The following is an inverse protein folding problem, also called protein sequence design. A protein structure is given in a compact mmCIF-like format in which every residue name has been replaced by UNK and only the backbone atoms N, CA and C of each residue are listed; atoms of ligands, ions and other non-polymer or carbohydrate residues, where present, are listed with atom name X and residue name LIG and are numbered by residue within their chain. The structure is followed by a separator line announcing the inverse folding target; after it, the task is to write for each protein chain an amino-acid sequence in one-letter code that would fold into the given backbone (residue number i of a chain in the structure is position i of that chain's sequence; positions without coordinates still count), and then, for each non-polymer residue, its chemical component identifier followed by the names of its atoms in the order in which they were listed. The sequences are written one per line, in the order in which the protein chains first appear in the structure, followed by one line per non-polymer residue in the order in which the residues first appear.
data_IF_666881618615
#
_entry.id   IF_666881618615
#
_cell.length_a   1.000
_cell.length_b   1.000
_cell.length_c   1.000
_cell.angle_alpha   90.00
_cell.angle_beta   90.00
_cell.angle_gamma   90.00
#
_symmetry.space_group_name_H-M   'P 1'
#
loop_
_entity.id
_entity.type
_entity.pdbx_description
1 polymer ?
#
# COMPACT_ATOMS: atom_id res chain seq x y z
N UNK A 1 5.69 -10.36 -20.01
CA UNK A 1 5.29 -12.00 -19.94
C UNK A 1 6.07 -12.41 -18.86
N UNK A 2 5.55 -14.21 -18.80
CA UNK A 2 6.69 -15.03 -17.73
C UNK A 2 8.19 -14.15 -18.42
N UNK A 3 8.67 -14.58 -19.35
CA UNK A 3 9.81 -13.91 -20.15
C UNK A 3 10.61 -12.33 -19.67
N UNK A 4 9.81 -11.66 -18.89
CA UNK A 4 10.37 -10.48 -18.45
C UNK A 4 10.38 -10.20 -17.23
N UNK A 5 9.86 -11.37 -16.37
CA UNK A 5 10.38 -12.22 -14.58
C UNK A 5 11.92 -11.82 -14.40
N UNK A 6 12.71 -11.49 -13.89
CA UNK A 6 14.21 -11.20 -13.73
C UNK A 6 14.50 -12.28 -12.77
N UNK A 7 13.13 -12.72 -12.03
CA UNK A 7 13.77 -13.77 -10.65
C UNK A 7 12.82 -15.06 -11.13
N UNK A 8 13.03 -16.76 -10.89
CA UNK A 8 12.53 -17.53 -10.48
C UNK A 8 12.01 -17.89 -8.82
N UNK A 9 11.48 -19.34 -8.90
CA UNK A 9 10.93 -19.16 -7.64
C UNK A 9 12.22 -18.85 -6.61
N UNK A 10 11.66 -19.14 -5.44
CA UNK A 10 12.04 -18.47 -4.13
C UNK A 10 12.48 -20.20 -3.60
N UNK A 11 13.69 -20.69 -2.91
CA UNK A 11 13.96 -21.61 -2.71
C UNK A 11 14.36 -21.62 -1.30
N UNK A 12 15.46 -21.32 -0.75
CA UNK A 12 16.16 -20.85 0.46
C UNK A 12 16.94 -19.56 -0.26
N UNK A 13 17.36 -19.24 1.42
CA UNK A 13 18.39 -18.01 1.53
C UNK A 13 18.74 -18.16 2.63
N UNK A 14 19.77 -17.44 2.86
CA UNK A 14 20.76 -17.40 4.47
C UNK A 14 20.03 -15.88 4.49
N UNK A 15 19.78 -15.58 5.85
CA UNK A 15 19.82 -13.84 5.82
C UNK A 15 20.60 -13.50 6.94
N UNK A 16 21.73 -12.62 6.99
CA UNK A 16 22.72 -12.54 7.65
C UNK A 16 21.87 -11.30 9.05
N UNK A 17 22.13 -10.86 9.78
CA UNK A 17 21.77 -10.14 10.84
C UNK A 17 19.91 -10.16 10.46
N UNK A 18 19.29 -11.45 10.58
CA UNK A 18 18.17 -11.33 10.44
C UNK A 18 17.22 -10.84 11.58
N UNK A 19 17.57 -9.64 12.52
CA UNK A 19 17.02 -9.16 13.69
C UNK A 19 16.91 -7.98 12.88
N UNK A 20 17.42 -7.34 11.90
CA UNK A 20 17.60 -5.96 11.59
C UNK A 20 16.72 -6.25 10.28
N UNK A 21 16.81 -7.49 9.34
CA UNK A 21 16.49 -7.28 8.40
C UNK A 21 14.94 -8.00 8.58
N UNK A 22 14.14 -8.64 8.99
CA UNK A 22 13.08 -9.22 9.25
C UNK A 22 12.27 -8.24 10.59
N UNK A 23 12.57 -7.75 11.28
CA UNK A 23 12.18 -6.72 12.52
C UNK A 23 12.09 -5.18 12.19
N UNK A 24 13.67 -4.82 12.04
CA UNK A 24 13.61 -3.46 11.87
C UNK A 24 13.43 -2.75 10.76
N UNK A 25 13.38 -3.58 9.50
CA UNK A 25 13.21 -3.25 8.28
C UNK A 25 12.01 -3.23 7.26
N UNK A 26 11.76 -4.65 8.04
CA UNK A 26 10.19 -5.18 7.33
C UNK A 26 9.09 -4.22 8.49
N UNK A 27 9.25 -3.45 9.10
CA UNK A 27 8.34 -2.44 9.39
C UNK A 27 8.30 -0.97 7.95
N UNK A 28 9.46 -1.10 7.39
CA UNK A 28 9.10 -0.48 5.87
C UNK A 28 8.81 -1.22 4.72
N UNK A 29 7.80 -0.70 4.02
CA UNK A 29 7.22 -1.74 3.41
C UNK A 29 7.69 -1.70 1.64
N UNK A 30 8.37 -2.37 1.04
CA UNK A 30 9.25 -2.48 -0.01
C UNK A 30 7.87 -1.85 -1.02
N UNK A 31 8.04 -0.54 -1.61
CA UNK A 31 6.65 0.04 -2.40
C UNK A 31 8.03 0.66 -4.24
N UNK A 32 6.95 0.08 -4.92
CA UNK A 32 7.51 0.53 -6.40
C UNK A 32 6.62 1.63 -6.82
N UNK A 33 6.66 3.02 -6.30
CA UNK A 33 6.07 4.24 -7.12
C UNK A 33 5.94 4.35 -8.46
N UNK A 34 5.14 4.17 -9.14
CA UNK A 34 4.74 4.84 -10.51
C UNK A 34 4.14 6.63 -10.90
N UNK A 35 4.52 7.38 -11.92
CA UNK A 35 3.69 8.55 -12.03
C UNK A 35 2.12 7.90 -11.78
N UNK A 36 1.48 8.50 -10.52
CA UNK A 36 0.07 8.57 -10.06
C UNK A 36 -0.63 9.43 -10.99
N UNK A 37 -1.28 9.35 -11.78
CA UNK A 37 -2.86 9.69 -12.31
C UNK A 37 -3.51 9.75 -10.81
N UNK A 38 -3.73 10.83 -10.17
CA UNK A 38 -4.58 10.48 -9.19
C UNK A 38 -5.69 11.23 -9.54
N UNK A 39 -7.20 10.22 -9.66
CA UNK A 39 -8.15 10.44 -9.66
C UNK A 39 -8.95 11.71 -8.33
N UNK A 40 -8.80 13.17 -8.60
CA UNK A 40 -9.25 13.72 -7.64
C UNK A 40 -10.99 13.74 -7.70
N UNK A 41 -11.76 13.27 -8.63
CA UNK A 41 -12.80 13.35 -8.62
C UNK A 41 -13.35 12.18 -7.55
N UNK A 42 -12.83 11.33 -7.23
CA UNK A 42 -13.03 10.29 -6.01
C UNK A 42 -13.02 11.13 -4.55
N UNK A 43 -12.30 12.11 -4.32
CA UNK A 43 -12.14 12.89 -3.01
C UNK A 43 -13.06 13.59 -3.08
N UNK A 44 -13.48 14.63 -4.40
CA UNK A 44 -14.91 15.78 -4.75
C UNK A 44 -16.38 14.44 -3.88
N UNK A 45 -16.43 13.57 -4.70
CA UNK A 45 -17.20 12.80 -4.40
C UNK A 45 -17.69 12.16 -2.98
N UNK A 46 -16.90 12.27 -2.53
CA UNK A 46 -16.68 11.91 -0.75
C UNK A 46 -16.82 12.70 0.01
N UNK A 47 -16.63 13.81 -0.44
CA UNK A 47 -16.68 15.38 0.49
C UNK A 47 -18.23 15.36 0.36
N UNK A 48 -18.69 15.17 -0.96
CA UNK A 48 -20.56 15.23 -0.87
C UNK A 48 -21.14 14.31 -0.36
N UNK A 49 -20.78 13.13 -0.09
CA UNK A 49 -21.12 12.25 0.89
C UNK A 49 -21.10 12.41 2.02
N UNK A 50 -19.93 12.77 2.67
CA UNK A 50 -19.42 13.42 4.09
C UNK A 50 -20.84 14.46 4.60
N UNK A 51 -20.60 15.39 3.75
CA UNK A 51 -21.48 16.73 3.80
C UNK A 51 -23.30 16.48 4.51
N UNK A 52 -23.78 15.42 3.58
CA UNK A 52 -25.12 15.19 4.00
C UNK A 52 -25.07 13.93 4.63
N UNK A 53 -24.08 14.15 6.07
CA UNK A 53 -24.42 13.24 7.03
C UNK A 53 -24.50 13.48 8.51
N UNK A 54 -25.12 13.84 9.03
CA UNK A 54 -26.00 14.51 10.55
C UNK A 54 -25.20 13.67 11.78
N UNK A 55 -24.07 14.21 12.49
CA UNK A 55 -24.01 13.97 13.86
C UNK A 55 -24.96 13.61 14.69
N UNK A 56 -24.71 12.42 15.35
CA UNK A 56 -25.59 12.05 15.99
C UNK A 56 -26.87 11.32 15.55
N UNK A 57 -26.84 11.22 14.33
CA UNK A 57 -27.62 10.12 13.35
C UNK A 57 -26.86 9.08 12.66
N UNK A 58 -26.02 9.80 11.94
CA UNK A 58 -25.37 8.75 10.73
C UNK A 58 -24.00 8.52 11.33
N UNK A 59 -23.21 9.20 12.54
CA UNK A 59 -21.75 8.83 12.91
C UNK A 59 -22.22 9.39 14.54
N UNK A 60 -21.09 8.80 15.21
CA UNK A 60 -21.04 9.06 16.81
C UNK A 60 -19.57 9.82 16.82
#
# INVERSE_FOLDING_TARGET
SVDELVLRDFNYCVIDEVDSILIDEARTPLIISGSAEKPSDRYYKAAKIAAAFERDLHYT
#
